data_IF_011711239406
#
_entry.id   IF_011711239406
#
_cell.length_a   1.000
_cell.length_b   1.000
_cell.length_c   1.000
_cell.angle_alpha   90.00
_cell.angle_beta   90.00
_cell.angle_gamma   90.00
#
_symmetry.space_group_name_H-M   'P 1'
#
loop_
_entity.id
_entity.type
_entity.pdbx_description
1 polymer ?
#
# COMPACT_ATOMS: atom_id res chain seq x y z
N UNK A 1 -35.44 48.31 -87.85
CA UNK A 1 -33.82 48.32 -87.89
C UNK A 1 -33.10 47.28 -87.58
N UNK A 2 -32.43 46.60 -88.42
CA UNK A 2 -31.31 45.02 -88.65
C UNK A 2 -31.59 43.97 -87.41
N UNK A 3 -31.46 42.92 -87.99
CA UNK A 3 -31.88 41.45 -87.58
C UNK A 3 -30.03 40.69 -86.84
N UNK A 4 -30.04 39.41 -86.41
CA UNK A 4 -29.90 39.31 -85.26
C UNK A 4 -28.48 38.13 -84.90
N UNK A 5 -27.99 37.67 -83.76
CA UNK A 5 -27.27 36.48 -84.14
C UNK A 5 -28.26 35.30 -82.69
N UNK A 6 -27.36 34.08 -82.99
CA UNK A 6 -27.87 33.21 -82.51
C UNK A 6 -27.04 32.23 -81.97
N UNK A 7 -27.64 30.83 -81.26
CA UNK A 7 -26.75 29.55 -80.57
C UNK A 7 -26.11 29.95 -79.29
N UNK A 8 -25.63 28.57 -78.33
CA UNK A 8 -26.32 27.29 -78.37
C UNK A 8 -25.50 27.02 -77.02
N UNK A 9 -26.71 25.98 -76.76
CA UNK A 9 -26.34 24.55 -75.53
C UNK A 9 -25.72 25.23 -74.44
N UNK A 10 -25.62 24.32 -72.92
CA UNK A 10 -25.75 22.62 -72.94
C UNK A 10 -26.16 22.85 -71.17
N UNK A 11 -26.46 21.43 -70.83
CA UNK A 11 -26.79 20.99 -69.57
C UNK A 11 -25.49 22.05 -68.80
N UNK A 12 -25.79 21.91 -66.73
CA UNK A 12 -25.43 20.45 -66.49
C UNK A 12 -26.05 20.43 -65.07
N UNK A 13 -26.89 19.39 -64.47
CA UNK A 13 -26.88 18.97 -63.27
C UNK A 13 -25.82 19.65 -62.25
N UNK A 14 -25.76 20.01 -61.05
CA UNK A 14 -25.22 20.08 -59.84
C UNK A 14 -26.01 18.91 -59.03
N UNK A 15 -25.43 17.73 -58.62
CA UNK A 15 -25.81 17.01 -57.52
C UNK A 15 -24.57 17.64 -56.51
N UNK A 16 -25.34 18.59 -55.42
CA UNK A 16 -24.05 19.09 -54.42
C UNK A 16 -24.29 17.75 -53.55
N UNK A 17 -22.61 17.16 -53.20
CA UNK A 17 -22.78 16.18 -52.50
C UNK A 17 -22.86 16.27 -50.60
N UNK A 18 -23.98 15.87 -49.90
CA UNK A 18 -24.07 16.29 -48.92
C UNK A 18 -22.73 15.31 -47.92
N UNK A 19 -21.97 16.33 -47.69
CA UNK A 19 -20.70 15.99 -46.29
C UNK A 19 -21.30 15.34 -45.50
N UNK A 20 -21.69 14.30 -45.17
CA UNK A 20 -21.45 13.61 -43.67
C UNK A 20 -20.14 13.87 -42.95
N UNK A 21 -19.96 14.79 -42.37
CA UNK A 21 -18.45 15.36 -41.71
C UNK A 21 -19.14 13.82 -40.34
N UNK A 22 -18.53 12.54 -40.94
CA UNK A 22 -18.63 11.65 -39.58
C UNK A 22 -17.80 12.07 -38.45
N UNK A 23 -18.14 12.35 -37.57
CA UNK A 23 -17.04 12.67 -36.34
C UNK A 23 -16.98 11.75 -35.47
N UNK A 24 -16.02 10.25 -35.81
CA UNK A 24 -15.83 9.26 -35.37
C UNK A 24 -15.34 9.59 -34.16
N UNK A 25 -16.05 10.00 -32.98
CA UNK A 25 -15.97 9.79 -31.23
C UNK A 25 -15.06 8.42 -31.91
N UNK A 26 -13.53 8.20 -31.36
CA UNK A 26 -12.59 7.26 -30.72
C UNK A 26 -13.42 7.31 -29.57
N UNK A 27 -14.10 5.69 -29.34
CA UNK A 27 -14.34 5.07 -27.99
C UNK A 27 -12.95 5.15 -27.30
N UNK A 28 -11.99 6.37 -26.46
CA UNK A 28 -11.06 6.36 -25.68
C UNK A 28 -11.47 4.42 -24.62
N UNK A 29 -11.43 3.69 -25.21
CA UNK A 29 -11.54 2.36 -24.21
C UNK A 29 -10.60 2.83 -23.43
N UNK A 30 -10.44 3.21 -22.10
CA UNK A 30 -9.78 3.27 -20.90
C UNK A 30 -9.21 2.45 -20.58
N UNK A 31 -7.92 2.42 -21.42
CA UNK A 31 -6.88 0.91 -21.29
C UNK A 31 -6.66 1.07 -19.96
N UNK A 32 -6.51 -0.05 -19.16
CA UNK A 32 -6.51 -0.69 -17.88
C UNK A 32 -4.65 -0.07 -17.95
N UNK A 33 -4.52 0.99 -17.60
CA UNK A 33 -2.70 1.40 -16.80
C UNK A 33 -2.74 0.19 -15.79
N UNK A 34 -1.26 -0.90 -15.73
CA UNK A 34 -1.11 -1.45 -14.64
C UNK A 34 -0.98 -0.38 -13.84
N UNK A 35 -0.71 -1.31 -12.51
CA UNK A 35 0.26 -0.43 -11.15
C UNK A 35 1.65 -0.67 -11.45
N UNK A 36 2.55 0.84 -11.73
CA UNK A 36 3.72 0.23 -11.63
C UNK A 36 4.32 1.50 -10.54
N UNK A 37 5.71 0.95 -10.98
CA UNK A 37 6.56 1.68 -10.35
C UNK A 37 6.37 3.63 -10.00
N UNK A 38 5.99 3.57 -11.43
CA UNK A 38 6.08 5.15 -11.53
C UNK A 38 4.69 6.09 -11.51
N UNK A 39 3.50 5.37 -11.17
CA UNK A 39 2.16 5.50 -10.45
C UNK A 39 2.55 5.63 -9.03
N UNK A 40 3.22 4.74 -8.74
CA UNK A 40 3.55 4.80 -6.84
C UNK A 40 4.61 6.32 -6.56
N UNK A 41 5.68 6.47 -7.67
CA UNK A 41 6.73 7.75 -7.50
C UNK A 41 5.63 9.01 -8.07
N UNK A 42 4.89 9.17 -9.19
CA UNK A 42 3.85 10.07 -8.65
C UNK A 42 3.06 10.38 -7.88
N UNK A 43 2.51 9.40 -7.50
CA UNK A 43 1.63 10.41 -6.23
C UNK A 43 1.99 10.64 -5.01
N UNK A 44 3.30 9.64 -4.79
CA UNK A 44 3.98 10.09 -3.57
C UNK A 44 4.95 10.78 -3.32
N UNK A 45 5.42 11.30 -4.84
CA UNK A 45 6.39 12.12 -4.52
C UNK A 45 6.14 13.45 -4.28
N UNK A 46 4.77 14.13 -4.17
CA UNK A 46 4.38 15.45 -3.26
C UNK A 46 4.09 15.52 -1.69
N UNK A 47 4.58 14.26 -1.19
CA UNK A 47 3.97 13.89 0.37
C UNK A 47 5.21 13.72 1.03
N UNK A 48 6.89 13.35 -0.20
CA UNK A 48 7.88 12.52 0.82
C UNK A 48 8.91 12.70 0.04
N UNK A 49 10.00 11.59 0.32
CA UNK A 49 10.94 11.49 -0.33
C UNK A 49 11.28 9.93 -0.97
N UNK A 50 11.73 9.90 -2.07
CA UNK A 50 11.95 8.85 -2.67
C UNK A 50 13.35 8.79 -2.48
N UNK A 51 14.33 7.39 -1.72
CA UNK A 51 15.29 7.23 -1.27
C UNK A 51 15.94 5.90 -1.87
N UNK A 52 17.58 6.07 -2.82
CA UNK A 52 18.06 4.88 -2.88
C UNK A 52 18.68 4.21 -1.31
N UNK A 53 18.15 2.70 -1.39
CA UNK A 53 18.04 2.39 -0.12
C UNK A 53 19.59 0.77 -0.14
N UNK A 54 20.35 0.99 0.24
CA UNK A 54 21.14 -0.54 0.32
C UNK A 54 19.90 -1.78 0.53
N UNK A 55 20.12 -2.58 -0.08
CA UNK A 55 19.06 -3.96 -0.31
C UNK A 55 17.63 -3.75 -0.32
N UNK A 56 17.01 -2.76 -0.63
CA UNK A 56 15.85 -2.39 -1.01
C UNK A 56 15.48 -1.91 -2.37
N UNK A 57 16.45 -0.89 -2.46
CA UNK A 57 16.35 0.16 -3.91
C UNK A 57 15.15 1.23 -3.59
N UNK A 58 14.69 1.48 -4.51
CA UNK A 58 14.04 2.88 -4.09
C UNK A 58 12.54 2.68 -3.15
N UNK A 59 12.68 3.39 -1.69
CA UNK A 59 11.99 3.44 -0.87
C UNK A 59 11.10 5.27 -0.54
N UNK A 60 10.30 5.14 0.10
CA UNK A 60 9.63 6.33 0.18
C UNK A 60 9.49 6.95 1.26
N UNK A 61 9.89 7.90 1.86
CA UNK A 61 10.01 8.40 3.02
C UNK A 61 8.62 9.82 2.86
N UNK A 62 7.76 9.67 3.93
CA UNK A 62 6.86 10.75 4.69
C UNK A 62 7.60 11.59 5.11
N UNK A 63 7.48 13.02 4.55
CA UNK A 63 7.64 14.07 4.69
C UNK A 63 6.70 14.71 6.10
N UNK A 64 6.17 13.80 7.12
CA UNK A 64 5.56 14.09 7.87
C UNK A 64 6.11 14.05 9.37
N UNK A 65 5.32 15.22 9.98
CA UNK A 65 6.32 15.99 11.17
C UNK A 65 5.25 14.83 12.32
N UNK A 66 5.86 14.60 13.88
CA UNK A 66 5.56 13.81 14.92
C UNK A 66 5.72 12.23 15.08
N UNK A 67 4.62 11.65 15.48
CA UNK A 67 4.78 10.49 16.22
C UNK A 67 3.87 9.67 14.88
N UNK A 68 4.80 9.72 13.88
CA UNK A 68 3.93 9.19 12.76
C UNK A 68 4.20 7.50 12.94
N UNK A 69 3.18 6.88 12.30
CA UNK A 69 3.16 5.25 12.58
C UNK A 69 2.36 4.78 11.54
N UNK A 70 2.90 3.59 11.02
CA UNK A 70 1.46 3.12 9.88
C UNK A 70 0.69 2.32 11.11
N UNK A 71 -0.68 2.09 10.19
CA UNK A 71 -1.96 1.62 10.90
C UNK A 71 -2.32 2.12 12.13
N UNK A 72 -1.93 3.10 12.68
CA UNK A 72 -2.25 3.89 13.91
C UNK A 72 -3.00 5.24 13.52
N UNK A 73 -1.99 6.01 12.92
CA UNK A 73 -2.12 7.60 13.25
C UNK A 73 -3.08 8.17 11.98
N UNK A 74 -4.08 8.99 11.90
CA UNK A 74 -4.51 9.53 10.60
C UNK A 74 -5.62 8.30 9.87
N UNK A 75 -6.34 7.33 11.06
CA UNK A 75 -6.62 6.32 10.05
C UNK A 75 -7.30 5.29 11.20
N UNK A 76 -8.49 4.44 10.59
CA UNK A 76 -8.95 3.53 11.57
C UNK A 76 -8.98 2.07 10.83
N UNK A 77 -9.68 0.84 11.68
CA UNK A 77 -9.86 -0.40 11.23
C UNK A 77 -11.25 -0.21 10.80
N UNK A 78 -11.89 -0.52 9.48
CA UNK A 78 -12.85 -0.60 9.17
C UNK A 78 -13.50 -2.18 8.81
N UNK A 79 -14.43 -2.94 9.24
CA UNK A 79 -14.89 -3.99 8.68
C UNK A 79 -15.16 -4.58 7.60
N UNK A 80 -14.81 -4.95 6.86
CA UNK A 80 -15.39 -5.36 5.80
C UNK A 80 -15.17 -7.21 5.21
N UNK A 81 -15.68 -7.33 3.79
CA UNK A 81 -15.91 -9.32 3.07
C UNK A 81 -14.63 -9.55 3.10
N UNK A 82 -13.40 -8.60 3.49
CA UNK A 82 -11.99 -9.15 2.80
C UNK A 82 -11.05 -9.42 4.33
N UNK A 83 -12.34 -8.54 5.51
CA UNK A 83 -11.96 -9.05 7.28
C UNK A 83 -11.41 -7.63 8.06
N UNK A 84 -10.71 -6.89 8.49
CA UNK A 84 -10.29 -5.65 9.25
C UNK A 84 -9.49 -4.87 8.48
N UNK A 85 -10.16 -4.12 7.27
CA UNK A 85 -9.45 -2.85 6.38
C UNK A 85 -8.79 -1.38 7.26
N UNK A 86 -7.60 -1.32 6.23
CA UNK A 86 -6.91 0.10 7.21
C UNK A 86 -8.05 1.11 6.51
N UNK A 87 -8.67 1.91 6.77
CA UNK A 87 -8.83 3.57 6.17
C UNK A 87 -8.28 4.52 6.98
N UNK A 88 -7.26 5.03 6.03
CA UNK A 88 -6.51 6.28 6.26
C UNK A 88 -7.16 7.33 5.59
N UNK A 89 -6.77 8.65 6.85
CA UNK A 89 -7.12 9.99 6.57
C UNK A 89 -6.05 10.49 5.22
N UNK A 90 -4.89 9.56 5.11
CA UNK A 90 -4.06 10.33 4.33
C UNK A 90 -4.30 9.66 2.88
N UNK A 91 -3.87 11.14 2.47
CA UNK A 91 -3.97 11.23 0.63
C UNK A 91 -3.47 10.42 -0.27
N UNK A 92 -1.80 9.70 0.44
CA UNK A 92 -1.41 8.54 -0.19
C UNK A 92 -1.71 7.81 0.02
N UNK A 93 -2.58 7.45 1.24
CA UNK A 93 -2.53 6.18 2.30
C UNK A 93 -3.32 4.74 1.26
N UNK A 94 -4.05 5.03 0.22
CA UNK A 94 -4.17 4.09 -0.71
C UNK A 94 -3.16 3.07 -1.03
N UNK A 95 -2.07 3.46 -1.45
CA UNK A 95 -1.29 3.34 -1.67
C UNK A 95 -0.64 2.67 -0.39
N UNK A 96 0.29 3.43 0.19
CA UNK A 96 0.85 2.67 1.27
C UNK A 96 0.39 1.66 2.12
N UNK A 97 -0.77 1.97 2.15
CA UNK A 97 -1.17 0.60 3.62
C UNK A 97 -2.23 -0.39 2.77
N UNK A 98 -1.95 -0.47 1.70
CA UNK A 98 -2.69 -1.29 0.94
C UNK A 98 -1.83 -2.07 -0.17
N UNK A 99 -0.94 -1.78 -0.11
CA UNK A 99 0.58 -1.85 -1.01
C UNK A 99 2.22 -2.02 0.44
N UNK A 100 2.75 -2.55 -0.72
CA UNK A 100 4.00 -2.58 -0.20
C UNK A 100 4.68 -2.63 1.01
N UNK A 101 4.94 -2.54 1.52
CA UNK A 101 5.27 -2.74 3.05
C UNK A 101 6.48 -1.93 4.17
N UNK A 102 5.60 -1.55 4.55
CA UNK A 102 6.41 -0.29 5.97
C UNK A 102 8.06 -0.91 6.47
N UNK A 103 8.99 -0.40 6.85
CA UNK A 103 10.16 -0.53 7.55
C UNK A 103 10.74 0.72 8.49
N UNK A 104 10.79 0.21 9.51
CA UNK A 104 11.91 1.41 10.17
C UNK A 104 13.12 1.07 10.27
N UNK A 105 13.80 2.48 10.29
CA UNK A 105 15.20 3.32 9.90
C UNK A 105 15.52 4.09 11.31
N UNK A 106 16.05 3.49 12.15
CA UNK A 106 17.19 4.51 13.30
C UNK A 106 17.19 6.18 12.54
N UNK A 107 17.78 6.20 11.18
CA UNK A 107 17.95 7.24 10.72
C UNK A 107 17.05 7.87 10.01
N UNK A 108 15.91 7.42 9.09
CA UNK A 108 15.11 8.22 8.54
C UNK A 108 13.75 7.72 9.02
N UNK A 109 13.42 6.95 10.16
CA UNK A 109 12.05 6.17 10.62
C UNK A 109 11.47 5.87 9.91
N UNK A 110 9.82 5.91 9.39
CA UNK A 110 9.70 5.05 8.82
C UNK A 110 9.30 5.41 7.27
N UNK A 111 9.78 3.87 6.25
CA UNK A 111 10.06 3.98 5.11
C UNK A 111 9.22 2.83 4.61
N UNK A 112 8.96 3.01 3.53
CA UNK A 112 7.96 2.44 2.60
C UNK A 112 8.61 2.05 1.50
N UNK A 113 8.24 0.24 1.46
CA UNK A 113 9.39 -0.53 0.11
C UNK A 113 7.76 -0.33 -0.71
N UNK A 114 8.03 -0.36 -2.19
CA UNK A 114 6.78 -0.58 -3.14
C UNK A 114 6.83 -2.22 -3.04
N UNK A 115 5.30 -2.51 -3.11
CA UNK A 115 4.67 -4.03 -3.74
C UNK A 115 3.65 -3.74 -4.37
N UNK A 116 3.33 -4.62 -4.77
CA UNK A 116 2.61 -4.72 -5.85
C UNK A 116 0.91 -5.35 -5.63
N UNK A 117 1.15 -6.37 -4.97
CA UNK A 117 -0.17 -7.01 -4.59
C UNK A 117 -0.62 -6.21 -3.54
N UNK A 118 -2.37 -5.73 -3.87
CA UNK A 118 -3.44 -5.39 -2.78
C UNK A 118 -3.71 -6.06 -2.21
N UNK A 119 -3.82 -5.84 -0.74
CA UNK A 119 -4.43 -6.76 0.58
C UNK A 119 -5.13 -5.08 1.62
N UNK A 120 -6.14 -5.64 2.11
CA UNK A 120 -6.93 -4.55 3.32
C UNK A 120 -5.74 -4.48 4.32
N UNK A 121 -4.80 -5.06 4.89
CA UNK A 121 -4.09 -4.47 5.43
C UNK A 121 -3.01 -5.38 5.69
N UNK A 122 -1.67 -4.55 5.45
CA UNK A 122 -0.14 -5.82 5.35
C UNK A 122 0.23 -6.07 6.97
N UNK A 123 -0.34 -6.44 7.87
CA UNK A 123 0.01 -6.15 9.55
C UNK A 123 -0.10 -7.69 10.05
N UNK A 124 0.43 -8.01 11.21
CA UNK A 124 0.37 -8.97 11.92
C UNK A 124 -0.69 -8.40 13.11
N UNK A 125 -1.69 -9.59 13.16
CA UNK A 125 -2.52 -9.66 14.47
C UNK A 125 -1.82 -9.73 15.63
N UNK A 126 -2.58 -9.52 16.84
CA UNK A 126 -1.99 -10.33 17.77
C UNK A 126 -3.24 -9.68 19.30
N UNK A 127 -2.77 -10.75 20.31
CA UNK A 127 -3.76 -9.66 21.58
C UNK A 127 -2.87 -10.15 22.47
N UNK A 128 -3.19 -9.00 24.04
CA UNK A 128 -2.51 -9.06 24.93
C UNK A 128 -3.50 -8.80 25.87
N UNK A 129 -3.79 -10.06 26.99
CA UNK A 129 -4.61 -9.22 28.13
C UNK A 129 -6.01 -8.58 27.44
N UNK A 130 -5.93 -6.90 28.00
CA UNK A 130 -7.19 -6.41 27.24
C UNK A 130 -6.58 -5.79 26.18
N UNK A 131 -6.05 -6.32 25.62
CA UNK A 131 -5.62 -5.18 24.11
C UNK A 131 -5.77 -5.91 22.89
N UNK A 132 -6.61 -5.45 21.92
CA UNK A 132 -5.96 -6.11 20.48
C UNK A 132 -5.12 -5.28 19.60
N UNK A 133 -4.04 -6.02 19.09
CA UNK A 133 -2.66 -5.84 18.41
C UNK A 133 -2.39 -6.01 17.17
N UNK A 134 -1.67 -4.83 17.17
CA UNK A 134 -0.92 -5.39 15.34
C UNK A 134 0.21 -4.73 15.20
N UNK A 135 0.94 -5.19 14.16
CA UNK A 135 2.12 -4.41 14.41
C UNK A 135 2.40 -4.51 12.42
N UNK A 136 2.90 -3.29 12.06
CA UNK A 136 3.23 -3.37 10.35
C UNK A 136 3.94 -4.63 10.06
N UNK A 137 3.72 -5.41 8.89
CA UNK A 137 4.14 -6.50 8.28
C UNK A 137 5.61 -6.18 7.29
N UNK A 138 6.47 -6.49 7.96
CA UNK A 138 8.07 -6.23 7.39
C UNK A 138 8.13 -6.25 5.92
N UNK A 139 8.96 -6.02 5.18
CA UNK A 139 9.55 -6.35 3.72
C UNK A 139 10.06 -7.91 3.99
N UNK A 140 9.90 -9.12 3.14
CA UNK A 140 10.38 -10.19 3.19
C UNK A 140 9.60 -11.20 4.17
N UNK A 141 8.83 -10.41 4.86
CA UNK A 141 7.93 -11.57 5.83
C UNK A 141 6.97 -12.29 5.51
N UNK A 142 6.32 -13.50 4.95
CA UNK A 142 5.13 -13.99 4.89
C UNK A 142 4.38 -14.17 6.32
N UNK A 143 3.51 -14.04 6.67
CA UNK A 143 2.29 -14.43 7.70
C UNK A 143 2.40 -15.49 8.26
N UNK A 144 2.67 -16.72 7.35
CA UNK A 144 2.63 -17.76 7.44
C UNK A 144 4.06 -18.30 7.83
N UNK A 145 5.29 -17.45 8.36
CA UNK A 145 6.62 -17.07 8.97
C UNK A 145 6.10 -17.35 10.30
N UNK A 146 5.28 -15.94 10.33
CA UNK A 146 5.70 -15.46 11.99
C UNK A 146 4.94 -16.13 13.07
N UNK A 147 4.21 -17.38 13.02
CA UNK A 147 3.69 -17.96 13.78
C UNK A 147 4.61 -19.18 14.36
N UNK A 148 5.78 -19.32 14.10
CA UNK A 148 6.78 -20.04 14.69
C UNK A 148 8.14 -19.80 14.75
N UNK A 149 8.27 -18.82 14.13
CA UNK A 149 9.76 -18.37 14.50
C UNK A 149 10.17 -16.92 14.41
N UNK A 150 9.25 -16.14 14.29
CA UNK A 150 9.29 -14.63 14.25
C UNK A 150 8.75 -13.71 15.01
N UNK A 151 8.49 -12.86 15.74
CA UNK A 151 7.91 -11.76 15.98
C UNK A 151 8.17 -10.07 15.79
N UNK A 152 7.49 -9.49 15.25
CA UNK A 152 7.34 -8.08 15.10
C UNK A 152 8.48 -7.19 16.35
N UNK A 153 9.56 -6.68 16.40
CA UNK A 153 9.91 -5.81 17.20
C UNK A 153 8.96 -5.16 18.36
N UNK A 154 9.47 -4.89 19.12
CA UNK A 154 8.31 -4.24 20.47
C UNK A 154 8.18 -2.77 19.73
N UNK A 155 8.76 -1.75 19.71
CA UNK A 155 8.53 -0.83 18.64
C UNK A 155 7.63 -0.44 17.37
N UNK A 156 7.29 -2.13 16.50
CA UNK A 156 6.07 -2.31 15.76
C UNK A 156 4.64 -2.35 16.12
N UNK A 157 5.03 -2.52 17.60
CA UNK A 157 3.17 -3.42 18.23
C UNK A 157 2.61 -1.50 18.63
N UNK A 158 1.29 -2.00 17.87
CA UNK A 158 0.11 -1.00 18.22
C UNK A 158 -0.78 -1.60 19.21
N UNK A 159 -1.16 -1.17 20.43
CA UNK A 159 -1.71 -1.85 21.31
C UNK A 159 -3.26 -1.06 21.90
N UNK A 160 -4.26 -1.37 21.20
CA UNK A 160 -5.72 -0.85 21.22
C UNK A 160 -6.32 -1.66 22.69
N UNK A 161 -6.96 -1.17 23.16
CA UNK A 161 -7.97 -1.37 24.39
C UNK A 161 -8.56 -2.11 23.58
N UNK A 162 -9.23 -3.36 23.70
CA UNK A 162 -10.61 -3.84 23.31
C UNK A 162 -11.55 -3.26 23.06
N UNK A 163 -12.04 -2.82 24.02
CA UNK A 163 -13.66 -1.59 23.46
C UNK A 163 -13.32 -0.98 22.48
N UNK A 164 -12.37 -0.26 21.98
CA UNK A 164 -11.99 1.25 21.08
C UNK A 164 -11.38 0.54 20.11
N UNK A 165 -11.35 -0.64 19.04
CA UNK A 165 -11.05 -1.12 18.28
C UNK A 165 -11.77 -0.44 16.92
N UNK A 166 -12.96 -0.40 16.94
CA UNK A 166 -14.09 0.53 16.19
C UNK A 166 -14.23 1.81 16.43
N UNK A 167 -13.34 2.35 16.77
CA UNK A 167 -13.43 4.20 16.87
C UNK A 167 -12.60 4.10 15.78
N UNK A 168 -13.28 5.50 15.38
CA UNK A 168 -12.45 6.76 14.09
C UNK A 168 -11.25 6.82 14.31
N UNK A 169 -11.21 7.23 16.08
CA UNK A 169 -9.93 7.55 16.50
C UNK A 169 -8.97 7.21 17.89
N UNK A 170 -9.39 5.65 17.25
CA UNK A 170 -8.23 4.84 18.00
C UNK A 170 -7.43 4.63 18.75
N UNK A 171 -6.26 5.62 17.70
CA UNK A 171 -5.21 6.25 17.82
C UNK A 171 -4.87 6.95 19.48
N UNK A 172 -6.17 7.42 19.92
CA UNK A 172 -5.72 8.42 20.98
C UNK A 172 -5.86 7.38 22.29
N UNK A 173 -6.45 6.49 22.11
CA UNK A 173 -6.53 5.38 23.29
C UNK A 173 -5.37 4.15 22.82
N UNK A 174 -4.94 4.50 22.00
CA UNK A 174 -3.65 2.80 21.35
C UNK A 174 -2.40 3.53 22.10
N UNK A 175 -1.65 2.53 22.91
CA UNK A 175 -0.13 2.61 23.04
C UNK A 175 0.85 1.85 21.88
N UNK A 176 1.51 2.24 22.11
CA UNK A 176 3.08 1.73 21.49
C UNK A 176 3.66 0.29 21.98
N UNK A 177 4.06 -0.10 21.43
CA UNK A 177 4.53 -1.76 22.03
C UNK A 177 5.79 -1.04 23.09
N UNK A 178 6.39 -0.17 23.06
CA UNK A 178 7.76 0.54 23.76
C UNK A 178 6.90 1.03 25.01
N UNK A 179 5.53 1.44 25.05
CA UNK A 179 4.68 1.81 25.97
C UNK A 179 4.24 1.10 27.27
N UNK A 180 4.58 -0.36 26.87
CA UNK A 180 3.80 -1.41 27.32
C UNK A 180 4.61 -1.87 28.33
N UNK A 181 3.60 -2.61 29.63
CA UNK A 181 4.31 -3.20 30.58
C UNK A 181 5.22 -4.16 30.34
N UNK A 182 6.30 -3.97 31.24
CA UNK A 182 7.20 -5.37 30.99
C UNK A 182 6.82 -6.76 31.36
N UNK A 183 6.85 -7.33 30.12
CA UNK A 183 6.42 -8.74 30.31
C UNK A 183 5.18 -9.54 29.77
N UNK A 184 4.64 -7.88 29.41
CA UNK A 184 3.44 -8.60 28.16
C UNK A 184 3.63 -9.26 27.10
N UNK A 185 2.88 -10.28 27.34
CA UNK A 185 3.26 -11.37 26.20
C UNK A 185 2.31 -11.34 25.03
N UNK A 186 2.63 -10.84 24.06
CA UNK A 186 1.80 -10.74 22.50
C UNK A 186 1.99 -11.94 21.81
N UNK A 187 0.39 -13.09 21.91
CA UNK A 187 -0.39 -13.70 21.55
C UNK A 187 -0.51 -13.32 19.56
N UNK A 188 -0.11 -14.08 18.76
CA UNK A 188 -0.26 -13.58 17.24
C UNK A 188 -1.87 -14.61 17.07
N UNK A 189 -2.78 -14.02 16.39
CA UNK A 189 -3.65 -14.24 15.80
C UNK A 189 -3.77 -15.17 14.48
N UNK A 190 -3.94 -15.99 14.46
CA UNK A 190 -3.99 -16.99 13.47
C UNK A 190 -5.08 -16.76 12.16
N UNK A 191 -5.46 -15.76 11.91
CA UNK A 191 -6.64 -15.76 11.26
C UNK A 191 -6.09 -15.46 10.01
N UNK A 192 -6.53 -15.68 8.46
CA UNK A 192 -5.67 -15.29 7.19
C UNK A 192 -6.79 -15.83 6.67
N UNK A 193 -6.73 -14.59 5.01
CA UNK A 193 -7.01 -14.88 4.00
C UNK A 193 -5.96 -15.43 2.72
N UNK A 194 -5.98 -15.60 1.38
CA UNK A 194 -5.04 -15.04 0.39
C UNK A 194 -5.67 -14.19 -0.20
N UNK A 195 -4.65 -13.36 -1.16
CA UNK A 195 -4.72 -12.21 -1.88
C UNK A 195 -5.19 -13.21 -3.07
N UNK A 196 -5.69 -12.41 -4.14
CA UNK A 196 -6.54 -12.76 -4.88
C UNK A 196 -5.91 -12.79 -6.56
N UNK A 197 -4.58 -12.25 -6.65
CA UNK A 197 -3.93 -12.02 -7.60
C UNK A 197 -2.77 -13.13 -7.55
N UNK A 198 -1.87 -12.93 -6.67
CA UNK A 198 -0.74 -14.17 -6.09
C UNK A 198 -1.21 -14.72 -5.01
N UNK A 199 -1.97 -15.08 -4.64
CA UNK A 199 -2.27 -15.95 -3.19
C UNK A 199 -1.61 -15.80 -2.22
N UNK A 200 -1.03 -14.68 -1.86
CA UNK A 200 -0.03 -14.22 -0.86
C UNK A 200 -1.02 -14.05 0.14
N UNK A 201 -0.60 -14.58 1.88
CA UNK A 201 -1.52 -14.69 2.89
C UNK A 201 -1.04 -13.30 3.96
N UNK A 202 -2.54 -12.81 3.92
CA UNK A 202 -2.42 -11.58 5.04
C UNK A 202 -3.79 -11.81 6.25
N UNK A 203 -3.48 -11.27 6.84
CA UNK A 203 -4.38 -11.49 8.72
C UNK A 203 -5.30 -11.00 8.33
N UNK A 204 -6.67 -11.63 8.66
CA UNK A 204 -7.77 -10.95 8.63
C UNK A 204 -8.33 -10.04 9.89
N UNK A 205 -7.71 -10.28 10.29
CA UNK A 205 -7.75 -9.62 12.14
C UNK A 205 -8.78 -10.24 13.25
N UNK A 206 -9.12 -9.99 14.30
CA UNK A 206 -10.11 -10.82 15.19
C UNK A 206 -11.31 -11.22 14.79
N UNK A 207 -12.19 -12.08 15.21
CA UNK A 207 -13.18 -12.32 14.40
C UNK A 207 -14.39 -11.54 15.30
N UNK A 208 -15.26 -10.82 14.00
CA UNK A 208 -16.01 -9.88 14.27
C UNK A 208 -17.04 -9.89 15.35
N UNK A 209 -17.58 -11.21 15.75
CA UNK A 209 -18.19 -11.60 16.57
C UNK A 209 -17.78 -11.39 18.25
N UNK A 210 -16.20 -11.46 18.18
CA UNK A 210 -15.54 -11.29 19.57
C UNK A 210 -15.27 -9.78 19.61
N UNK A 211 -15.24 -8.60 18.64
CA UNK A 211 -15.01 -7.90 18.46
C UNK A 211 -16.41 -7.14 18.87
N UNK A 212 -17.56 -7.56 18.60
CA UNK A 212 -19.16 -6.94 18.54
C UNK A 212 -19.19 -7.00 20.35
N UNK A 213 -18.78 -8.31 20.60
CA UNK A 213 -18.82 -8.54 22.38
C UNK A 213 -18.11 -7.51 23.04
N UNK A 214 -17.02 -7.25 22.86
CA UNK A 214 -15.61 -6.18 23.63
C UNK A 214 -16.58 -5.30 23.17
N UNK A 215 -16.43 -4.46 22.01
CA UNK A 215 -16.78 -3.13 21.86
C UNK A 215 -18.53 -2.59 22.59
N UNK A 216 -19.50 -4.03 21.65
CA UNK A 216 -20.84 -3.73 22.59
C UNK A 216 -21.57 -2.74 21.12
N UNK A 217 -20.58 -2.90 19.62
CA UNK A 217 -21.11 -2.40 18.65
C UNK A 217 -21.73 -4.02 17.59
N UNK A 218 -22.64 -3.34 16.81
CA UNK A 218 -23.05 -4.27 15.83
C UNK A 218 -21.65 -3.89 14.64
N UNK A 219 -21.50 -5.04 14.34
CA UNK A 219 -20.26 -5.04 12.99
C UNK A 219 -21.10 -5.48 11.75
N UNK A 220 -21.23 -4.75 10.97
CA UNK A 220 -22.11 -5.50 9.41
C UNK A 220 -20.75 -4.75 8.61
N UNK A 221 -19.80 -6.00 7.96
CA UNK A 221 -18.52 -6.21 6.84
C UNK A 221 -19.14 -5.33 5.55
N UNK A 222 -18.77 -4.31 5.35
CA UNK A 222 -18.86 -3.43 3.86
C UNK A 222 -18.18 -4.33 2.59
N UNK A 223 -18.63 -4.44 1.65
CA UNK A 223 -18.22 -5.18 0.49
C UNK A 223 -16.88 -3.93 0.31
N UNK A 224 -15.99 -4.82 -0.20
CA UNK A 224 -14.74 -4.28 -1.03
C UNK A 224 -14.75 -3.74 -2.45
N UNK A 225 -15.42 -3.10 -3.06
CA UNK A 225 -15.42 -2.38 -4.35
C UNK A 225 -13.89 -2.02 -5.04
N UNK A 226 -13.60 -2.84 -6.07
CA UNK A 226 -11.92 -1.71 -7.21
C UNK A 226 -12.96 -0.91 -7.93
N UNK A 227 -11.79 0.32 -7.36
CA UNK A 227 -11.74 0.89 -8.71
C UNK A 227 -10.72 1.77 -9.61
N UNK A 228 -10.86 2.05 -10.54
CA UNK A 228 -10.21 2.95 -11.34
C UNK A 228 -9.37 4.49 -10.58
N UNK A 229 -10.04 4.42 -10.07
CA UNK A 229 -9.78 6.16 -9.72
C UNK A 229 -8.77 6.28 -8.22
N UNK A 230 -8.22 6.69 -8.41
CA UNK A 230 -7.44 7.45 -6.95
C UNK A 230 -7.90 8.61 -6.18
N UNK A 231 -7.90 8.87 -5.02
CA UNK A 231 -7.74 7.75 -3.58
C UNK A 231 -8.78 6.89 -3.67
N UNK A 232 -8.77 5.99 -2.60
CA UNK A 232 -9.27 5.11 -2.06
C UNK A 232 -10.80 5.84 -1.27
N UNK A 233 -11.60 5.43 -1.10
CA UNK A 233 -13.04 5.79 -0.42
C UNK A 233 -14.31 4.53 -0.03
N UNK A 234 -14.16 5.08 1.57
CA UNK A 234 -14.70 4.00 2.05
C UNK A 234 -16.14 5.15 1.69
N UNK A 235 -16.95 4.24 1.61
CA UNK A 235 -18.41 4.69 1.61
C UNK A 235 -19.51 3.88 2.77
N UNK A 236 -20.51 4.79 3.32
CA UNK A 236 -21.30 3.70 3.96
C UNK A 236 -22.43 2.23 3.46
N UNK A 237 -22.04 2.41 2.04
CA UNK A 237 -22.44 0.98 1.04
C UNK A 237 -20.94 -0.08 0.84
N UNK A 238 -19.69 0.72 1.18
CA UNK A 238 -18.86 0.02 0.26
C UNK A 238 -17.60 0.77 0.44
N UNK A 239 -16.12 -0.16 0.69
CA UNK A 239 -15.10 0.68 0.43
C UNK A 239 -14.77 0.06 -1.68
N UNK A 240 -14.16 1.81 -1.50
CA UNK A 240 -13.75 1.18 -3.10
C UNK A 240 -12.24 1.46 -2.98
N UNK A 241 -11.66 0.49 -3.19
CA UNK A 241 -10.07 0.43 -3.69
C UNK A 241 -9.49 0.49 -4.66
N UNK A 242 -8.44 1.28 -4.64
CA UNK A 242 -7.25 1.59 -6.49
C UNK A 242 -6.90 -0.04 -5.95
N UNK A 243 -7.22 -0.82 -7.17
CA UNK A 243 -6.59 -2.31 -7.63
C UNK A 243 -6.90 -2.63 -9.04
N UNK A 244 -6.02 -1.79 -9.96
CA UNK A 244 -5.66 -2.52 -11.10
C UNK A 244 -5.10 -3.37 -11.79
N UNK A 245 -4.93 -4.35 -12.81
CA UNK A 245 -4.47 -4.93 -12.92
C UNK A 245 -2.62 -4.67 -13.19
N UNK A 246 -1.90 -5.78 -12.66
CA UNK A 246 -0.90 -5.70 -13.06
C UNK A 246 -0.05 -5.96 -13.84
N UNK A 247 1.26 -5.43 -14.22
CA UNK A 247 2.46 -6.38 -15.34
C UNK A 247 3.10 -6.23 -14.46
N UNK A 248 3.67 -7.46 -14.76
CA UNK A 248 4.78 -8.15 -14.11
C UNK A 248 5.86 -7.17 -13.89
N UNK A 249 6.52 -7.51 -12.73
CA UNK A 249 7.75 -6.10 -12.11
C UNK A 249 8.99 -6.19 -12.82
N UNK A 250 9.22 -7.48 -13.91
CA UNK A 250 10.42 -7.54 -14.12
C UNK A 250 10.86 -7.05 -15.56
N UNK A 251 9.63 -6.37 -16.06
CA UNK A 251 9.85 -6.02 -17.36
C UNK A 251 10.00 -3.89 -17.11
N UNK A 252 9.72 -3.75 -16.34
CA UNK A 252 9.78 -2.08 -16.13
C UNK A 252 10.77 -1.54 -15.14
N UNK A 253 12.01 -2.20 -14.16
CA UNK A 253 13.21 -1.85 -13.19
C UNK A 253 14.33 -1.34 -14.71
N UNK A 254 14.06 -2.23 -15.70
CA UNK A 254 15.25 -2.15 -16.81
C UNK A 254 14.82 -1.22 -17.79
N UNK A 255 12.99 -0.27 -17.72
CA UNK A 255 12.55 0.65 -18.41
C UNK A 255 12.28 1.93 -18.49
N UNK A 256 12.38 2.32 -17.18
CA UNK A 256 11.89 3.28 -16.60
C UNK A 256 13.49 4.17 -16.09
N UNK A 257 14.57 4.31 -17.12
CA UNK A 257 15.94 4.96 -16.67
C UNK A 257 15.32 6.27 -16.78
N UNK A 258 14.54 7.00 -15.58
CA UNK A 258 14.43 8.84 -15.60
C UNK A 258 15.04 8.73 -13.62
N UNK A 259 16.44 9.40 -14.32
CA UNK A 259 17.52 9.51 -12.81
C UNK A 259 16.93 9.71 -11.97
N UNK A 260 16.33 8.87 -11.03
CA UNK A 260 16.54 8.98 -9.67
C UNK A 260 17.10 10.05 -9.24
N UNK A 261 16.08 11.05 -8.67
CA UNK A 261 16.37 12.58 -8.60
C UNK A 261 17.58 12.04 -6.97
N UNK A 262 18.96 12.33 -6.99
CA UNK A 262 20.12 12.12 -6.37
C UNK A 262 19.97 13.01 -5.34
N UNK A 263 19.15 13.45 -4.45
CA UNK A 263 19.12 13.97 -2.42
C UNK A 263 20.17 13.12 -2.05
N UNK A 264 21.64 12.98 -2.40
CA UNK A 264 21.79 11.81 -1.38
C UNK A 264 22.18 12.36 -0.17
N UNK A 265 21.52 11.37 0.54
CA UNK A 265 22.68 11.61 2.15
C UNK A 265 22.67 10.13 2.31
N UNK A 266 24.40 10.04 2.21
CA UNK A 266 24.53 8.79 2.32
C UNK A 266 24.13 8.43 3.38
N UNK A 267 23.54 7.16 3.78
CA UNK A 267 23.69 6.10 5.13
C UNK A 267 24.85 5.18 4.40
N UNK A 268 26.07 6.22 5.00
CA UNK A 268 27.44 5.47 4.81
C UNK A 268 27.28 4.15 5.82
N UNK A 269 27.41 3.33 5.04
CA UNK A 269 27.27 1.55 5.42
C UNK A 269 28.04 1.05 4.48
N UNK A 270 29.17 0.17 4.87
CA UNK A 270 30.55 -0.54 3.88
C UNK A 270 29.74 -0.53 2.68
N UNK A 271 30.48 -0.21 2.03
CA UNK A 271 30.23 -0.73 0.58
C UNK A 271 30.32 -2.86 0.33
N UNK A 272 29.23 -3.58 0.31
CA UNK A 272 29.79 -4.87 -0.34
C UNK A 272 29.43 -4.80 -1.71
N UNK A 273 30.47 -5.10 -2.09
CA UNK A 273 30.90 -6.01 -4.22
C UNK A 273 29.36 -6.52 -4.05
N UNK A 274 28.72 -6.11 -4.89
CA UNK A 274 27.72 -7.24 -5.67
C UNK A 274 28.05 -7.54 -7.19
N UNK A 275 28.17 -8.52 -6.84
CA UNK A 275 27.31 -9.89 -8.54
C UNK A 275 25.94 -9.72 -8.23
N UNK A 276 25.41 -8.90 -9.18
CA UNK A 276 23.57 -8.50 -9.00
C UNK A 276 22.94 -10.14 -8.97
N UNK A 277 22.52 -9.96 -7.95
CA UNK A 277 20.99 -11.25 -8.11
C UNK A 277 19.96 -10.56 -8.08
N UNK A 278 18.95 -11.13 -8.41
CA UNK A 278 17.55 -10.72 -9.31
C UNK A 278 17.09 -10.61 -7.31
N UNK A 279 16.08 -9.76 -7.78
CA UNK A 279 15.22 -9.30 -6.64
C UNK A 279 14.37 -9.92 -5.63
N UNK A 280 14.19 -11.32 -5.72
CA UNK A 280 13.72 -12.58 -5.02
C UNK A 280 15.14 -13.30 -4.30
N UNK A 281 15.88 -13.03 -4.80
CA UNK A 281 17.02 -13.83 -3.99
C UNK A 281 17.73 -12.90 -2.97
N UNK A 282 17.96 -11.59 -3.28
CA UNK A 282 18.11 -9.75 -1.94
C UNK A 282 17.65 -10.58 -0.77
N UNK A 283 16.32 -10.83 -1.31
CA UNK A 283 15.20 -10.95 0.18
C UNK A 283 15.77 -12.07 1.54
N UNK A 284 16.68 -12.76 0.81
CA UNK A 284 17.05 -13.99 2.05
C UNK A 284 18.11 -13.46 2.98
N UNK A 285 19.32 -13.19 2.34
CA UNK A 285 20.30 -12.97 2.95
C UNK A 285 20.95 -12.06 3.40
N UNK A 286 20.28 -10.64 3.58
CA UNK A 286 20.52 -9.64 3.91
C UNK A 286 19.66 -8.89 5.11
N UNK A 287 18.17 -9.61 4.84
CA UNK A 287 17.31 -9.32 5.92
C UNK A 287 17.67 -10.14 7.58
N UNK A 288 18.40 -11.08 7.17
CA UNK A 288 19.05 -12.02 8.69
C UNK A 288 19.64 -11.20 8.96
N UNK A 289 20.84 -10.23 8.64
CA UNK A 289 21.49 -9.15 9.40
C UNK A 289 21.21 -8.00 9.84
N UNK A 290 20.21 -7.28 9.06
CA UNK A 290 19.10 -6.12 9.58
C UNK A 290 18.39 -6.43 11.16
N UNK A 291 17.84 -7.44 10.98
CA UNK A 291 17.36 -8.24 12.68
C UNK A 291 18.22 -8.10 13.94
N UNK A 292 19.75 -8.60 13.47
CA UNK A 292 20.47 -8.41 14.42
C UNK A 292 21.23 -6.98 14.36
N UNK A 293 20.90 -5.90 13.97
CA UNK A 293 21.55 -4.39 13.85
C UNK A 293 20.55 -3.96 14.63
N UNK A 294 19.28 -4.01 14.93
CA UNK A 294 17.76 -3.19 15.65
C UNK A 294 18.40 -3.21 17.34
N UNK A 295 17.95 -2.25 18.14
CA UNK A 295 18.67 -2.42 19.57
C UNK A 295 17.92 -3.54 19.95
N UNK A 296 19.05 -4.73 20.26
CA UNK A 296 18.51 -5.73 21.46
C UNK A 296 18.85 -5.15 23.03
N UNK A 297 18.08 -5.36 23.86
CA UNK A 297 18.86 -4.34 24.70
C UNK A 297 19.26 -5.72 25.60
N UNK A 298 20.38 -5.22 26.05
CA UNK A 298 21.26 -6.90 26.84
C UNK A 298 20.44 -7.36 28.05
N UNK A 299 20.00 -8.37 27.20
CA UNK A 299 20.18 -9.46 28.22
C UNK A 299 20.95 -9.98 29.44
N UNK A 300 20.84 -9.10 30.56
CA UNK A 300 21.64 -9.74 31.58
C UNK A 300 21.58 -11.10 32.13
N UNK A 301 22.43 -12.01 31.75
CA UNK A 301 22.64 -13.07 32.60
C UNK A 301 22.71 -13.33 33.81
N UNK A 302 21.66 -13.47 34.42
CA UNK A 302 22.28 -13.48 35.83
C UNK A 302 21.93 -15.48 35.99
N UNK A 303 23.01 -15.86 36.93
CA UNK A 303 23.45 -16.83 37.32
C UNK A 303 22.81 -17.19 38.25
#
# INVERSE_FOLDING_TARGET
MKIPFVLKNMGWIFGGLLLFCSCSSVVQTDGEEPLTYQVFYDHLSPYGTWIEYPGYGAVWNPNIRGDFSPYLTNGHWQATTAGWAWVSGYSWGWATFHYGRWYYDNRFGWLWIPGYEWSPAWVVWGSAADYYCWAPLMPGIDVTIIYDSWSPPPFYWNLCPRPYLTHTHLHHNTIRGDGVRPGTRINTLRNFQTTSTHHLYYATGPAFEEVQRETRTTITPIPIETSKSIPNRATSTGMRVYSPSIETPEMQQRRSAKPIPSVYRSADMPRQNSTTPTIPDIQRKTQRNNIKSLPQERSTKRR
#
